data_IF_710378465352
#
_entry.id   IF_710378465352
#
_cell.length_a   1.000
_cell.length_b   1.000
_cell.length_c   1.000
_cell.angle_alpha   90.00
_cell.angle_beta   90.00
_cell.angle_gamma   90.00
#
_symmetry.space_group_name_H-M   'P 1'
#
loop_
_entity.id
_entity.type
_entity.pdbx_description
1 polymer ?
#
# COMPACT_ATOMS: atom_id res chain seq x y z
N UNK A 1 23.56 3.53 -17.17
CA UNK A 1 22.26 3.36 -17.72
C UNK A 1 22.51 3.14 -18.93
N UNK A 2 21.81 2.29 -19.63
CA UNK A 2 22.06 1.17 -20.62
C UNK A 2 20.88 1.96 -21.42
N UNK A 3 19.79 2.07 -21.86
CA UNK A 3 18.83 2.98 -22.36
C UNK A 3 18.02 3.74 -21.32
N UNK A 4 17.45 4.28 -22.04
CA UNK A 4 15.95 5.28 -21.88
C UNK A 4 15.16 5.71 -22.59
N UNK A 5 13.67 5.71 -22.41
CA UNK A 5 12.71 6.53 -23.37
C UNK A 5 11.66 6.84 -22.25
N UNK A 6 11.18 8.39 -22.84
CA UNK A 6 9.81 8.29 -22.43
C UNK A 6 8.86 8.23 -23.10
N UNK A 7 7.79 7.66 -22.49
CA UNK A 7 6.43 7.00 -22.72
C UNK A 7 5.33 8.59 -22.94
N UNK A 8 5.39 8.91 -24.20
CA UNK A 8 4.57 9.63 -24.76
C UNK A 8 3.33 9.73 -24.94
N UNK A 9 2.00 9.75 -23.93
CA UNK A 9 0.86 9.57 -24.42
C UNK A 9 0.42 10.50 -25.14
N UNK A 10 -0.46 10.41 -26.51
CA UNK A 10 -1.06 11.90 -27.36
C UNK A 10 -2.56 12.22 -26.51
N UNK A 11 -2.40 11.89 -25.27
CA UNK A 11 -3.81 12.15 -24.57
C UNK A 11 -3.39 12.10 -23.15
N UNK A 12 -3.80 13.06 -22.88
CA UNK A 12 -3.90 13.77 -21.07
C UNK A 12 -2.48 14.58 -21.01
N UNK A 13 -2.38 15.12 -20.12
CA UNK A 13 -1.50 16.35 -19.64
C UNK A 13 0.21 15.10 -18.92
N UNK A 14 -0.18 14.47 -18.49
CA UNK A 14 0.91 13.86 -17.99
C UNK A 14 0.54 12.12 -17.99
N UNK A 15 1.68 11.20 -17.66
CA UNK A 15 1.64 9.87 -17.51
C UNK A 15 2.84 9.64 -16.71
N UNK A 16 2.87 8.02 -15.81
CA UNK A 16 3.76 7.88 -15.09
C UNK A 16 3.58 6.48 -14.50
N UNK A 17 5.25 5.73 -14.49
CA UNK A 17 4.83 4.50 -14.40
C UNK A 17 5.88 4.60 -12.78
N UNK A 18 5.30 3.50 -11.92
CA UNK A 18 5.95 3.63 -10.64
C UNK A 18 6.45 2.06 -10.17
N UNK A 19 6.00 1.68 -10.88
CA UNK A 19 6.22 0.27 -10.53
C UNK A 19 7.34 -0.88 -11.15
N UNK A 20 8.17 -1.60 -11.44
CA UNK A 20 8.03 -2.64 -12.57
C UNK A 20 8.38 -4.28 -11.52
N UNK A 21 7.97 -5.16 -12.33
CA UNK A 21 8.34 -6.34 -11.51
C UNK A 21 8.72 -7.34 -13.43
N UNK A 22 9.49 -8.01 -13.28
CA UNK A 22 10.02 -8.98 -13.96
C UNK A 22 9.04 -10.14 -14.37
N UNK A 23 8.72 -10.66 -15.40
CA UNK A 23 8.44 -11.87 -15.72
C UNK A 23 9.16 -12.94 -15.94
N UNK A 24 8.95 -14.07 -16.06
CA UNK A 24 9.25 -15.28 -16.01
C UNK A 24 10.12 -16.08 -17.56
N UNK A 25 9.05 -15.04 -18.46
CA UNK A 25 9.65 -15.21 -19.99
C UNK A 25 11.18 -14.32 -19.78
N UNK A 26 11.48 -13.78 -19.00
CA UNK A 26 12.58 -12.60 -18.77
C UNK A 26 12.20 -11.53 -19.52
N UNK A 27 10.94 -10.71 -19.60
CA UNK A 27 10.46 -9.50 -20.18
C UNK A 27 10.46 -9.16 -18.42
N UNK A 28 9.42 -8.14 -18.17
CA UNK A 28 8.75 -6.94 -17.39
C UNK A 28 7.57 -6.38 -17.47
N UNK A 29 6.97 -6.38 -16.15
CA UNK A 29 5.91 -5.12 -16.42
C UNK A 29 6.02 -4.16 -15.56
N UNK A 30 5.00 -3.09 -16.34
CA UNK A 30 5.68 -1.68 -15.98
C UNK A 30 3.75 -1.24 -15.16
N UNK A 31 3.55 -0.83 -13.96
CA UNK A 31 2.51 -0.22 -13.76
C UNK A 31 2.76 1.41 -13.33
N UNK A 32 1.44 1.62 -13.38
CA UNK A 32 0.83 3.30 -13.34
C UNK A 32 -0.03 4.03 -13.57
N UNK A 33 -0.31 5.20 -14.19
CA UNK A 33 -1.17 5.48 -14.71
C UNK A 33 -0.93 7.10 -15.73
N UNK A 34 -1.85 6.78 -16.98
CA UNK A 34 -1.95 8.04 -17.81
C UNK A 34 -3.03 8.47 -18.23
N UNK A 35 -2.38 8.95 -19.27
CA UNK A 35 -3.73 10.53 -19.72
C UNK A 35 -4.16 11.14 -18.20
N UNK A 36 -3.26 11.34 -17.75
CA UNK A 36 -3.79 12.04 -16.25
C UNK A 36 -4.31 13.94 -16.85
N UNK A 37 -5.31 13.95 -16.36
CA UNK A 37 -6.66 15.26 -16.29
C UNK A 37 -5.78 16.58 -15.19
N UNK A 38 -5.34 17.59 -16.14
CA UNK A 38 -5.38 18.82 -14.78
C UNK A 38 -6.42 18.84 -13.76
N UNK A 39 -5.89 18.41 -12.76
CA UNK A 39 -6.54 18.55 -11.75
C UNK A 39 -5.87 19.40 -10.57
N UNK A 40 -6.75 19.80 -8.87
CA UNK A 40 -5.39 20.03 -7.87
C UNK A 40 -4.92 18.80 -7.18
N UNK A 41 -3.74 18.74 -7.00
CA UNK A 41 -2.68 17.83 -6.76
C UNK A 41 -3.48 17.23 -5.47
N UNK A 42 -3.57 15.92 -5.32
CA UNK A 42 -4.70 14.81 -4.56
C UNK A 42 -4.26 15.58 -3.34
N UNK A 43 -5.55 15.70 -2.47
CA UNK A 43 -4.99 16.52 -0.98
C UNK A 43 -4.50 15.26 0.10
N UNK A 44 -4.33 14.21 -0.14
CA UNK A 44 -3.83 12.82 0.77
C UNK A 44 -2.31 12.22 -0.20
N UNK A 45 -1.25 13.12 -0.13
CA UNK A 45 -0.01 12.02 -0.54
C UNK A 45 0.31 11.07 0.10
N UNK A 46 -0.08 10.77 1.65
CA UNK A 46 0.91 10.06 2.73
C UNK A 46 0.72 9.08 2.25
N UNK A 47 -0.34 8.31 1.46
CA UNK A 47 -0.82 6.89 1.23
C UNK A 47 0.17 6.37 -0.57
N UNK A 48 1.43 6.85 -0.54
CA UNK A 48 2.30 6.97 -1.34
C UNK A 48 1.93 7.68 -2.67
N UNK A 49 0.54 7.79 -3.06
CA UNK A 49 -0.02 8.81 -4.14
C UNK A 49 0.84 9.77 -4.75
N UNK A 50 1.16 9.42 -5.88
CA UNK A 50 2.19 11.00 -6.75
C UNK A 50 1.25 11.68 -7.48
N UNK A 51 0.39 10.59 -8.04
CA UNK A 51 -0.70 11.55 -9.36
C UNK A 51 -1.76 10.38 -9.53
N UNK A 52 -2.84 10.69 -10.10
CA UNK A 52 -4.13 10.30 -10.84
C UNK A 52 -4.39 10.37 -12.04
N UNK A 53 -4.41 9.17 -12.71
CA UNK A 53 -4.95 9.30 -14.41
C UNK A 53 -5.75 7.84 -14.38
N UNK A 54 -5.48 7.33 -15.68
CA UNK A 54 -6.37 6.13 -16.28
C UNK A 54 -5.49 5.25 -15.75
N UNK A 55 -5.60 4.12 -14.41
CA UNK A 55 -4.71 3.04 -14.50
C UNK A 55 -4.18 2.18 -15.54
N UNK A 56 -3.21 2.23 -15.58
CA UNK A 56 -2.47 1.05 -16.68
C UNK A 56 -1.19 0.02 -16.27
N UNK A 57 -1.26 -1.24 -17.13
CA UNK A 57 -0.35 -2.23 -16.84
C UNK A 57 0.38 -1.74 -18.01
N UNK A 58 1.50 -2.05 -18.73
CA UNK A 58 2.74 -2.36 -19.77
C UNK A 58 3.36 -3.51 -20.01
N UNK A 59 2.96 -4.55 -20.62
CA UNK A 59 4.43 -5.70 -20.55
C UNK A 59 5.17 -5.27 -21.58
N UNK A 60 6.66 -5.28 -21.69
CA UNK A 60 7.43 -5.44 -22.35
C UNK A 60 8.31 -6.61 -22.66
N UNK A 61 8.49 -6.69 -23.57
CA UNK A 61 9.18 -8.42 -24.06
C UNK A 61 10.74 -8.60 -23.72
N UNK A 62 11.03 -9.75 -23.28
CA UNK A 62 12.82 -10.03 -22.96
C UNK A 62 13.56 -9.68 -23.41
N UNK A 63 13.04 -9.18 -25.33
CA UNK A 63 14.14 -8.33 -26.31
C UNK A 63 14.39 -7.32 -25.91
N UNK A 64 13.57 -6.30 -25.67
CA UNK A 64 13.53 -5.04 -24.62
C UNK A 64 14.35 -4.78 -23.31
N UNK A 65 13.63 -5.66 -22.59
CA UNK A 65 14.44 -6.09 -21.23
C UNK A 65 16.01 -6.19 -21.13
N UNK A 66 16.19 -6.99 -22.49
CA UNK A 66 17.62 -7.75 -22.68
C UNK A 66 18.68 -6.60 -23.42
N UNK A 67 18.07 -5.39 -24.47
CA UNK A 67 18.59 -4.83 -25.01
C UNK A 67 19.66 -3.59 -24.58
N UNK A 68 20.89 -3.67 -25.19
CA UNK A 68 21.78 -2.22 -24.94
C UNK A 68 21.00 -1.40 -25.23
N UNK A 69 20.16 -0.91 -26.33
CA UNK A 69 19.50 0.29 -26.86
C UNK A 69 18.13 0.00 -27.24
N UNK A 70 16.93 0.77 -26.91
CA UNK A 70 15.78 1.27 -27.42
C UNK A 70 15.52 2.72 -27.43
N UNK A 71 14.88 2.73 -28.66
CA UNK A 71 14.54 4.29 -29.47
C UNK A 71 13.27 4.35 -28.87
N UNK A 72 12.47 3.47 -29.33
CA UNK A 72 11.19 3.30 -28.81
C UNK A 72 10.21 1.77 -28.54
N UNK A 73 11.09 1.80 -27.83
CA UNK A 73 10.22 0.41 -27.02
C UNK A 73 8.52 0.04 -26.99
N UNK A 74 8.05 -0.99 -27.26
CA UNK A 74 6.48 -1.02 -27.41
C UNK A 74 6.85 -1.94 -26.54
N UNK A 75 5.32 -2.01 -25.77
CA UNK A 75 4.81 -2.75 -25.25
C UNK A 75 4.19 -4.09 -26.14
N UNK A 76 4.12 -5.13 -25.38
CA UNK A 76 3.56 -6.75 -26.03
C UNK A 76 1.96 -6.76 -25.81
N UNK A 77 1.79 -6.06 -24.83
CA UNK A 77 -0.15 -6.11 -24.61
C UNK A 77 0.31 -4.66 -23.83
N UNK A 78 -1.24 -4.09 -23.62
CA UNK A 78 -1.19 -2.52 -22.49
C UNK A 78 -2.63 -3.12 -22.36
N UNK A 79 -2.69 -3.07 -20.55
CA UNK A 79 -4.55 -3.20 -20.25
C UNK A 79 -4.77 -1.94 -19.42
N UNK A 80 -5.75 -1.35 -19.41
CA UNK A 80 -6.21 0.04 -19.16
C UNK A 80 -7.95 -0.14 -18.65
N UNK A 81 -7.75 0.42 -17.22
CA UNK A 81 -9.31 0.51 -16.43
C UNK A 81 -10.12 1.39 -17.17
N UNK A 82 -10.05 1.47 -18.94
CA UNK A 82 -11.17 2.45 -19.39
C UNK A 82 -12.13 1.91 -19.50
N UNK A 83 -12.88 0.54 -19.39
CA UNK A 83 -13.99 -0.21 -20.07
C UNK A 83 -13.67 -0.46 -21.33
N UNK A 84 -12.76 -0.25 -22.12
CA UNK A 84 -12.85 -0.54 -23.48
C UNK A 84 -12.53 -2.15 -24.08
N UNK A 85 -12.82 -3.13 -25.00
CA UNK A 85 -12.09 -4.30 -25.05
C UNK A 85 -12.22 -5.31 -24.67
N UNK A 86 -13.46 -5.17 -24.16
CA UNK A 86 -14.12 -6.46 -23.11
C UNK A 86 -13.36 -6.32 -21.65
N UNK A 87 -12.76 -5.21 -21.38
CA UNK A 87 -12.22 -5.18 -19.77
C UNK A 87 -13.45 -4.39 -19.32
N UNK A 88 -13.46 -5.11 -18.23
CA UNK A 88 -14.77 -4.54 -17.06
C UNK A 88 -13.82 -3.68 -16.07
N UNK A 89 -12.54 -3.85 -15.89
CA UNK A 89 -12.87 -2.24 -15.38
C UNK A 89 -12.56 -1.07 -15.90
N UNK A 90 -13.36 -0.35 -15.17
CA UNK A 90 -13.73 1.10 -15.47
C UNK A 90 -13.73 2.24 -14.31
N UNK A 91 -12.00 3.02 -14.73
CA UNK A 91 -11.87 3.79 -13.46
C UNK A 91 -11.17 5.22 -14.21
N UNK A 92 -12.04 6.18 -14.02
CA UNK A 92 -11.82 7.42 -14.38
C UNK A 92 -10.22 8.06 -13.61
N UNK A 93 -9.59 6.95 -12.37
CA UNK A 93 -8.71 7.98 -11.70
C UNK A 93 -8.23 6.83 -10.83
N UNK A 94 -7.08 6.52 -10.77
CA UNK A 94 -6.20 5.91 -10.09
C UNK A 94 -4.47 5.76 -10.88
N UNK A 95 -3.70 4.86 -9.93
CA UNK A 95 -2.47 4.37 -10.86
C UNK A 95 -2.16 2.92 -10.36
N UNK A 96 -1.82 2.42 -11.12
CA UNK A 96 -1.16 0.28 -10.73
C UNK A 96 0.26 0.41 -10.41
N UNK A 97 0.72 1.40 -9.16
CA UNK A 97 1.58 1.15 -8.48
C UNK A 97 2.45 -0.25 -7.66
N UNK A 98 0.78 -0.58 -7.05
CA UNK A 98 0.99 -1.89 -6.31
C UNK A 98 0.40 -2.41 -7.01
N UNK A 99 1.30 -3.94 -7.33
CA UNK A 99 1.12 -4.93 -7.82
C UNK A 99 2.33 -6.00 -7.73
N UNK A 100 2.05 -7.29 -8.13
CA UNK A 100 3.11 -8.26 -7.92
C UNK A 100 2.31 -9.50 -9.24
N UNK A 101 3.54 -10.20 -9.74
CA UNK A 101 3.56 -10.50 -10.52
C UNK A 101 3.67 -11.94 -9.64
N UNK A 102 2.94 -13.29 -10.31
CA UNK A 102 3.13 -14.69 -9.65
C UNK A 102 2.26 -15.51 -10.72
N UNK A 103 2.59 -17.08 -10.35
CA UNK A 103 2.82 -17.89 -11.28
C UNK A 103 1.66 -18.72 -10.82
N UNK A 104 0.87 -19.14 -10.91
CA UNK A 104 -0.21 -20.28 -10.76
C UNK A 104 -0.36 -21.37 -11.44
N UNK A 105 -1.25 -22.72 -11.23
CA UNK A 105 -1.60 -23.69 -12.20
C UNK A 105 -2.30 -23.39 -13.46
N UNK A 106 -2.77 -22.26 -13.75
CA UNK A 106 -3.48 -21.24 -14.86
C UNK A 106 -2.35 -20.56 -15.62
N UNK A 107 -0.98 -20.40 -15.56
CA UNK A 107 0.07 -19.42 -15.75
C UNK A 107 0.34 -18.13 -15.04
N UNK A 108 1.08 -17.33 -15.64
CA UNK A 108 1.50 -16.30 -14.90
C UNK A 108 0.65 -15.26 -15.04
N UNK A 109 0.09 -14.51 -14.13
CA UNK A 109 -0.47 -13.16 -13.97
C UNK A 109 0.11 -11.96 -13.01
N UNK A 110 -0.35 -10.93 -13.51
CA UNK A 110 -0.63 -10.08 -12.12
C UNK A 110 -1.04 -9.55 -11.38
N UNK A 111 -1.49 -9.14 -10.08
CA UNK A 111 -2.27 -8.32 -9.42
C UNK A 111 -1.94 -7.24 -9.05
N UNK A 112 -2.77 -6.74 -9.47
CA UNK A 112 -2.79 -4.70 -9.14
C UNK A 112 -3.95 -4.40 -8.48
N UNK A 113 -3.49 -3.29 -7.70
CA UNK A 113 -4.44 -2.33 -7.12
C UNK A 113 -4.49 -1.20 -7.99
N UNK A 114 -5.91 -0.65 -8.64
CA UNK A 114 -5.98 0.47 -9.83
C UNK A 114 -6.17 1.71 -9.04
N UNK A 115 -6.32 1.56 -7.52
CA UNK A 115 -7.31 2.71 -6.85
C UNK A 115 -6.40 2.55 -5.61
N UNK A 116 -6.42 4.04 -4.72
CA UNK A 116 -6.37 4.02 -3.11
C UNK A 116 -6.88 3.27 -2.33
N UNK A 117 -8.49 2.70 -2.78
CA UNK A 117 -9.54 1.78 -2.58
C UNK A 117 -8.78 0.16 -2.52
N UNK A 118 -9.14 -0.57 -1.40
CA UNK A 118 -8.73 -2.01 -1.77
C UNK A 118 -9.39 -2.68 -2.93
N UNK A 119 -9.26 -2.11 -3.85
CA UNK A 119 -9.96 -2.87 -5.31
C UNK A 119 -9.26 -3.65 -5.69
N UNK A 120 -8.78 -4.70 -6.69
CA UNK A 120 -7.87 -5.47 -7.55
C UNK A 120 -8.17 -5.70 -8.67
N UNK A 121 -7.45 -5.68 -9.51
CA UNK A 121 -7.27 -6.32 -10.74
C UNK A 121 -6.74 -7.13 -10.91
N UNK A 122 -7.02 -8.47 -11.61
CA UNK A 122 -5.70 -9.95 -12.39
C UNK A 122 -5.48 -9.72 -13.69
N UNK A 123 -4.56 -9.55 -14.31
CA UNK A 123 -4.78 -9.45 -15.47
C UNK A 123 -3.50 -11.07 -16.27
N UNK A 124 -3.57 -12.00 -16.78
CA UNK A 124 -3.04 -12.77 -17.46
C UNK A 124 -1.93 -12.34 -18.47
N UNK A 125 -0.79 -12.72 -17.90
CA UNK A 125 0.73 -11.91 -18.57
C UNK A 125 0.73 -12.38 -19.88
N UNK A 126 0.20 -13.20 -20.25
CA UNK A 126 0.99 -13.79 -21.80
C UNK A 126 -0.14 -13.25 -22.49
N UNK A 127 -1.35 -12.91 -22.24
CA UNK A 127 -2.09 -12.24 -23.23
C UNK A 127 -2.60 -10.77 -22.54
N UNK A 128 -2.36 -10.41 -21.60
CA UNK A 128 -2.70 -8.89 -21.63
C UNK A 128 -4.34 -8.83 -20.77
N UNK A 129 -5.20 -10.27 -20.81
CA UNK A 129 -6.31 -10.34 -20.77
C UNK A 129 -6.58 -10.17 -19.28
N UNK A 130 -7.83 -9.68 -18.91
CA UNK A 130 -8.33 -9.64 -17.69
C UNK A 130 -9.08 -10.40 -17.58
N UNK A 131 -8.40 -11.47 -15.99
CA UNK A 131 -8.82 -12.39 -15.61
C UNK A 131 -9.98 -12.28 -14.74
N UNK A 132 -9.99 -11.23 -13.78
CA UNK A 132 -10.60 -10.51 -13.13
C UNK A 132 -10.63 -9.36 -12.20
N UNK A 133 -11.71 -8.82 -11.95
CA UNK A 133 -11.76 -7.15 -11.42
C UNK A 133 -12.94 -7.87 -10.49
N UNK A 134 -11.88 -6.83 -9.10
CA UNK A 134 -13.06 -7.06 -7.61
C UNK A 134 -14.51 -6.10 -8.23
N UNK A 135 -14.50 -5.14 -8.94
CA UNK A 135 -15.46 -3.76 -8.65
C UNK A 135 -14.98 -2.86 -7.84
N UNK A 136 -15.76 -1.53 -8.57
CA UNK A 136 -15.86 -0.04 -7.74
C UNK A 136 -17.27 -0.06 -7.06
N UNK A 137 -18.21 -1.11 -7.18
CA UNK A 137 -19.59 -0.95 -6.57
C UNK A 137 -19.85 -0.81 -4.83
N UNK A 138 -20.33 0.45 -4.56
CA UNK A 138 -20.37 0.66 -3.18
C UNK A 138 -20.73 -0.91 -2.61
N UNK A 139 -21.37 -1.85 -2.90
CA UNK A 139 -21.97 -3.08 -2.49
C UNK A 139 -20.86 -4.27 -2.62
N UNK A 140 -19.81 -3.86 -3.44
CA UNK A 140 -18.73 -4.95 -3.60
C UNK A 140 -18.24 -4.84 -2.51
N UNK A 141 -18.31 -4.57 -1.14
CA UNK A 141 -17.43 -4.85 0.19
C UNK A 141 -15.61 -4.31 0.08
N UNK A 142 -15.24 -4.03 -0.91
CA UNK A 142 -13.58 -3.61 -1.45
C UNK A 142 -13.38 -2.23 -1.54
N UNK A 143 -14.70 -1.29 -1.80
CA UNK A 143 -14.66 0.01 -1.62
C UNK A 143 -14.20 0.88 -0.41
N UNK A 144 -15.41 0.32 0.62
CA UNK A 144 -15.33 0.45 2.14
C UNK A 144 -14.20 -0.29 3.10
N UNK A 145 -13.20 -0.85 2.46
CA UNK A 145 -12.42 -1.31 3.17
C UNK A 145 -11.05 -0.93 3.28
N UNK A 146 -10.81 0.52 2.93
CA UNK A 146 -9.81 1.19 3.26
C UNK A 146 -8.88 1.74 2.13
N UNK A 147 -8.01 2.38 2.10
CA UNK A 147 -6.81 2.86 1.53
C UNK A 147 -5.69 1.15 1.29
N UNK A 148 -5.91 0.50 0.49
CA UNK A 148 -4.57 -0.42 -0.13
C UNK A 148 -3.50 0.26 -0.39
N UNK A 149 -2.02 0.25 0.13
CA UNK A 149 -1.08 1.03 -0.15
C UNK A 149 0.04 -0.55 -0.66
N UNK A 150 -0.12 -1.74 -0.67
CA UNK A 150 0.26 -2.63 -0.99
C UNK A 150 -0.25 -3.94 -1.05
N UNK A 151 0.41 -4.87 -1.79
CA UNK A 151 -0.49 -6.45 -1.92
C UNK A 151 0.78 -7.37 -2.12
N UNK A 152 0.01 -8.46 -1.20
CA UNK A 152 0.81 -10.16 -1.25
C UNK A 152 0.37 -11.02 -1.79
N UNK A 153 0.47 -11.72 -2.47
CA UNK A 153 0.12 -13.36 -3.21
C UNK A 153 0.14 -14.07 -2.19
N UNK A 154 -1.13 -14.86 -1.80
CA UNK A 154 -1.02 -15.91 -1.28
C UNK A 154 -1.39 -17.48 -1.91
N UNK A 155 0.36 -17.95 -1.97
CA UNK A 155 0.40 -19.02 -2.79
C UNK A 155 0.02 -20.71 -1.63
N UNK A 156 -0.45 -21.47 -2.13
CA UNK A 156 -0.78 -22.97 -1.66
C UNK A 156 0.65 -23.52 -1.35
N UNK A 157 0.75 -24.72 -1.01
CA UNK A 157 1.99 -26.11 -1.34
C UNK A 157 1.94 -26.62 -2.79
N UNK A 158 0.72 -26.09 -3.24
CA UNK A 158 0.69 -26.67 -4.58
C UNK A 158 0.93 -25.39 -5.88
N UNK A 159 1.30 -23.92 -4.76
CA UNK A 159 1.27 -22.81 -6.16
C UNK A 159 0.16 -22.80 -6.34
N UNK A 160 -1.08 -22.92 -6.11
CA UNK A 160 -2.81 -22.48 -6.69
C UNK A 160 -2.74 -21.36 -5.36
N UNK A 161 -3.29 -19.96 -5.96
CA UNK A 161 -3.72 -18.99 -5.43
C UNK A 161 -4.70 -19.43 -4.41
N UNK A 162 -4.52 -18.97 -2.67
CA UNK A 162 -5.50 -19.10 -1.72
C UNK A 162 -5.52 -17.62 -1.56
N UNK A 163 -5.06 -16.93 -2.21
CA UNK A 163 -5.62 -15.47 -1.42
C UNK A 163 -4.78 -14.44 -2.15
N UNK A 164 -5.29 -12.92 -1.75
CA UNK A 164 -4.50 -11.88 -2.04
C UNK A 164 -4.55 -11.12 -0.20
N UNK A 165 -3.04 -11.13 0.05
CA UNK A 165 -3.38 -9.88 1.40
C UNK A 165 -3.25 -8.14 0.95
N UNK A 166 -3.79 -7.55 1.30
CA UNK A 166 -3.32 -5.89 1.61
C UNK A 166 -3.40 -5.16 2.30
N UNK A 167 -2.38 -4.24 3.22
CA UNK A 167 -2.04 -3.62 3.51
C UNK A 167 -2.13 -2.31 3.17
N UNK A 168 -2.69 -1.25 4.50
CA UNK A 168 -3.06 0.36 4.26
C UNK A 168 -3.74 0.81 5.48
N UNK A 169 -4.46 2.08 5.30
CA UNK A 169 -5.01 2.76 6.66
C UNK A 169 -6.53 2.51 6.30
N UNK A 170 -7.28 2.72 7.29
CA UNK A 170 -8.39 2.50 7.48
C UNK A 170 -9.24 3.65 8.44
N UNK A 171 -9.82 4.63 7.55
CA UNK A 171 -10.71 5.81 8.78
C UNK A 171 -11.82 5.26 8.75
N UNK A 172 -12.53 6.18 10.33
CA UNK A 172 -13.67 5.68 10.56
C UNK A 172 -14.02 7.60 11.33
N UNK A 173 -14.94 8.21 11.32
CA UNK A 173 -15.60 9.37 11.99
C UNK A 173 -16.32 8.70 13.19
N UNK A 174 -15.67 9.36 13.99
CA UNK A 174 -16.32 9.44 16.01
C UNK A 174 -16.81 10.37 16.28
N UNK A 175 -17.99 10.39 16.46
CA UNK A 175 -18.50 11.74 17.86
C UNK A 175 -17.99 11.42 18.69
N UNK A 176 -17.35 11.01 19.24
CA UNK A 176 -17.09 10.98 21.06
C UNK A 176 -15.76 9.97 21.47
N UNK A 177 -15.13 10.69 21.99
CA UNK A 177 -13.87 10.00 22.59
C UNK A 177 -13.12 10.57 24.09
N UNK A 178 -13.06 9.19 24.66
CA UNK A 178 -12.63 9.44 26.01
C UNK A 178 -13.31 9.85 27.02
N UNK A 179 -14.67 9.76 26.63
CA UNK A 179 -15.56 10.84 27.16
C UNK A 179 -16.03 12.01 26.80
N UNK A 180 -15.19 12.83 25.74
CA UNK A 180 -15.49 14.08 24.95
C UNK A 180 -16.30 13.88 23.98
N UNK A 181 -17.57 15.05 23.69
CA UNK A 181 -17.89 14.67 22.24
C UNK A 181 -16.53 15.55 21.56
N UNK A 182 -16.53 15.32 20.28
CA UNK A 182 -15.84 15.86 19.20
C UNK A 182 -16.61 15.54 18.05
N UNK A 183 -17.32 16.45 17.66
CA UNK A 183 -17.47 16.64 16.09
C UNK A 183 -16.50 16.98 14.67
N UNK A 184 -16.56 15.52 14.39
CA UNK A 184 -15.54 15.43 13.00
C UNK A 184 -13.86 15.18 13.44
N UNK A 185 -14.10 14.26 14.92
CA UNK A 185 -12.94 13.27 15.31
C UNK A 185 -12.97 12.05 14.34
N UNK A 186 -11.66 11.62 13.75
CA UNK A 186 -11.20 10.48 12.96
C UNK A 186 -9.65 9.79 13.97
N UNK A 187 -10.41 8.51 13.52
CA UNK A 187 -9.58 7.34 13.83
C UNK A 187 -8.48 6.96 12.35
N UNK A 188 -7.64 6.56 12.36
CA UNK A 188 -6.68 5.99 11.63
C UNK A 188 -5.76 4.56 11.73
N UNK A 189 -6.09 3.61 11.67
CA UNK A 189 -5.43 2.74 11.84
C UNK A 189 -5.18 1.91 10.68
N UNK A 190 -3.67 1.51 10.94
CA UNK A 190 -3.44 0.39 9.79
C UNK A 190 -3.98 -0.91 9.82
N UNK A 191 -4.13 -1.41 8.69
CA UNK A 191 -4.62 -2.94 8.31
C UNK A 191 -4.04 -3.50 7.69
N UNK A 192 -4.54 -5.21 7.77
CA UNK A 192 -4.57 -6.02 6.64
C UNK A 192 -5.65 -7.04 6.32
N UNK A 193 -6.07 -7.05 5.26
CA UNK A 193 -6.88 -7.89 4.31
C UNK A 193 -6.52 -9.12 3.68
N UNK A 194 -7.25 -9.87 4.16
CA UNK A 194 -7.19 -11.01 2.88
C UNK A 194 -8.38 -11.11 2.17
N UNK A 195 -7.96 -11.22 0.87
CA UNK A 195 -9.37 -11.61 -0.18
C UNK A 195 -9.12 -12.87 -0.71
N UNK A 196 -10.10 -13.31 -0.88
CA UNK A 196 -10.50 -14.87 -1.72
C UNK A 196 -9.69 -14.83 -3.01
N UNK A 197 -9.38 -15.93 -3.57
CA UNK A 197 -8.73 -16.20 -4.72
C UNK A 197 -9.38 -15.66 -5.92
N UNK A 198 -10.96 -15.88 -5.80
CA UNK A 198 -11.79 -15.18 -6.89
C UNK A 198 -12.19 -13.73 -6.85
N UNK A 199 -11.55 -13.23 -6.04
CA UNK A 199 -12.39 -11.70 -5.46
C UNK A 199 -13.45 -11.74 -5.08
N UNK A 200 -14.59 -12.59 -4.49
CA UNK A 200 -15.83 -12.83 -3.87
C UNK A 200 -15.93 -12.20 -2.98
N UNK A 201 -14.99 -12.00 -2.24
CA UNK A 201 -14.66 -11.03 -0.72
C UNK A 201 -13.65 -11.35 0.20
N UNK A 202 -13.66 -11.03 1.14
CA UNK A 202 -13.04 -11.25 2.21
C UNK A 202 -12.75 -12.34 3.31
N UNK A 203 -11.61 -13.01 3.54
CA UNK A 203 -11.55 -14.11 4.55
C UNK A 203 -11.65 -13.53 5.30
N UNK A 204 -10.22 -12.64 5.77
CA UNK A 204 -10.33 -12.09 7.56
C UNK A 204 -9.96 -10.40 7.41
N UNK A 205 -9.81 -9.69 8.27
CA UNK A 205 -9.25 -8.74 8.22
C UNK A 205 -8.71 -8.42 9.77
N UNK A 206 -7.79 -7.55 9.84
CA UNK A 206 -6.93 -7.23 11.34
C UNK A 206 -6.87 -5.88 11.01
N UNK A 207 -7.46 -5.23 12.72
CA UNK A 207 -6.67 -3.80 12.14
C UNK A 207 -5.87 -3.64 13.14
N UNK A 208 -4.55 -2.51 12.82
CA UNK A 208 -3.35 -1.87 13.79
C UNK A 208 -3.69 -0.70 13.93
N UNK A 209 -4.06 -0.14 15.15
CA UNK A 209 -4.00 1.11 16.19
C UNK A 209 -3.41 0.96 17.16
N UNK A 210 -1.90 1.69 16.68
CA UNK A 210 -0.63 1.87 17.00
C UNK A 210 -0.81 3.02 18.05
N UNK A 211 -1.64 3.62 18.39
CA UNK A 211 -2.08 4.86 19.43
C UNK A 211 -2.23 4.16 20.57
N UNK A 212 -2.34 3.09 20.65
CA UNK A 212 -2.71 1.79 22.07
C UNK A 212 -1.10 1.28 22.38
N UNK A 213 -0.52 1.44 21.38
CA UNK A 213 0.90 0.04 21.27
C UNK A 213 1.76 1.48 22.30
N UNK A 214 2.23 0.71 23.74
CA UNK A 214 2.99 1.93 24.60
C UNK A 214 4.73 1.46 24.02
N UNK A 215 5.78 2.31 24.43
CA UNK A 215 6.63 2.10 24.16
C UNK A 215 7.40 3.15 23.16
N UNK A 216 8.43 2.49 22.62
CA UNK A 216 9.07 3.47 21.48
C UNK A 216 10.32 3.83 21.93
N UNK A 217 11.66 4.46 21.39
CA UNK A 217 12.48 5.02 21.36
C UNK A 217 13.22 6.42 21.36
N UNK A 218 13.91 6.79 22.08
CA UNK A 218 14.64 8.21 22.25
C UNK A 218 13.02 9.48 22.62
N UNK A 219 12.80 10.07 21.93
CA UNK A 219 11.49 11.07 22.63
C UNK A 219 10.48 10.25 22.98
N UNK A 220 10.41 9.22 22.39
CA UNK A 220 9.41 8.18 22.25
C UNK A 220 9.21 7.37 23.73
N UNK A 221 10.58 7.02 24.13
CA UNK A 221 10.27 6.06 24.97
C UNK A 221 9.99 6.37 26.93
N UNK A 222 8.98 5.59 27.07
CA UNK A 222 8.21 5.29 28.19
C UNK A 222 6.99 5.50 27.33
N UNK A 223 6.29 5.86 26.22
CA UNK A 223 4.93 6.50 26.21
C UNK A 223 4.19 5.18 26.80
N UNK A 224 2.89 5.47 27.05
CA UNK A 224 2.04 4.99 27.36
C UNK A 224 0.82 4.81 26.06
N UNK A 225 -0.14 3.93 25.91
CA UNK A 225 -1.32 3.99 25.33
C UNK A 225 -1.93 5.36 25.22
N UNK A 226 -2.24 6.08 24.14
CA UNK A 226 -3.09 7.14 24.28
C UNK A 226 -4.37 6.82 24.74
N UNK A 227 -4.67 7.79 25.76
CA UNK A 227 -6.48 7.60 25.98
C UNK A 227 -7.49 8.17 25.54
N UNK A 228 -7.26 8.63 24.12
CA UNK A 228 -7.73 9.20 22.92
C UNK A 228 -7.68 7.74 21.76
N UNK A 229 -8.89 7.47 21.13
CA UNK A 229 -8.78 6.56 19.54
C UNK A 229 -8.29 7.70 18.62
N UNK A 230 -8.98 8.59 18.70
CA UNK A 230 -8.88 9.67 17.56
C UNK A 230 -7.33 10.65 17.38
N UNK A 231 -6.63 10.16 18.80
CA UNK A 231 -5.21 11.43 18.65
C UNK A 231 -4.03 10.89 18.13
N UNK A 232 -3.71 9.40 17.86
CA UNK A 232 -2.38 8.76 17.45
C UNK A 232 -2.72 7.98 16.44
N UNK A 233 -2.50 8.52 15.17
CA UNK A 233 -3.47 7.65 13.75
C UNK A 233 -2.01 6.65 13.50
N UNK A 234 -2.73 5.86 12.73
CA UNK A 234 -1.57 4.26 11.80
C UNK A 234 -2.14 4.46 10.53
N UNK A 235 -0.43 4.61 9.89
CA UNK A 235 -0.67 4.21 8.27
C UNK A 235 0.32 3.86 8.28
N UNK A 236 -0.19 2.54 6.95
CA UNK A 236 0.70 1.50 6.42
C UNK A 236 1.16 1.43 5.00
N UNK A 237 2.08 1.58 4.63
CA UNK A 237 2.50 1.70 3.40
C UNK A 237 3.18 0.80 2.66
N UNK A 238 4.20 -0.21 3.21
CA UNK A 238 4.88 -1.12 2.70
C UNK A 238 4.50 -2.75 2.93
N UNK A 239 4.84 -4.23 2.45
CA UNK A 239 4.42 -5.23 3.14
C UNK A 239 5.24 -5.78 2.88
N UNK A 240 5.69 -7.11 3.22
CA UNK A 240 6.49 -8.03 2.62
C UNK A 240 5.92 -9.57 3.12
N UNK A 241 6.29 -10.67 2.66
CA UNK A 241 6.13 -11.79 3.18
C UNK A 241 7.61 -12.14 3.98
N UNK A 242 6.70 -12.74 5.06
CA UNK A 242 8.50 -13.47 6.75
C UNK A 242 7.92 -14.57 5.89
N UNK A 243 9.38 -14.91 5.69
CA UNK A 243 8.94 -16.50 5.90
C UNK A 243 10.30 -16.91 7.07
N UNK A 244 10.09 -18.30 7.54
CA UNK A 244 11.33 -18.67 8.86
C UNK A 244 11.87 -19.18 7.97
N UNK A 245 13.25 -19.99 9.13
CA UNK A 245 14.29 -20.38 8.95
C UNK A 245 14.33 -21.15 7.51
N UNK A 246 13.58 -22.40 7.28
CA UNK A 246 13.46 -23.31 6.35
C UNK A 246 12.90 -22.49 5.27
N UNK A 247 12.73 -21.47 4.77
CA UNK A 247 11.80 -20.68 3.61
C UNK A 247 10.37 -20.79 3.76
N UNK A 248 9.75 -21.38 4.85
CA UNK A 248 8.28 -21.28 4.85
C UNK A 248 7.88 -19.99 5.51
N UNK A 249 6.49 -19.81 4.07
CA UNK A 249 5.87 -18.70 4.62
C UNK A 249 5.15 -18.44 5.71
N UNK A 250 5.03 -17.74 7.36
CA UNK A 250 4.89 -17.69 8.44
C UNK A 250 3.92 -16.57 8.71
N UNK A 251 3.83 -15.34 7.55
CA UNK A 251 3.00 -14.43 7.73
C UNK A 251 3.62 -13.08 7.40
N UNK A 252 2.86 -11.67 7.43
CA UNK A 252 3.11 -10.87 7.02
C UNK A 252 4.06 -9.63 7.89
N UNK A 253 4.88 -8.52 7.27
CA UNK A 253 5.41 -7.85 8.10
C UNK A 253 4.54 -6.26 7.21
N UNK A 254 4.70 -5.34 7.97
CA UNK A 254 4.24 -4.23 7.28
C UNK A 254 4.64 -3.09 7.67
N UNK A 255 5.23 -1.79 6.83
CA UNK A 255 5.96 -0.52 7.01
C UNK A 255 4.88 0.29 7.50
N UNK A 256 4.76 1.08 8.30
CA UNK A 256 4.02 1.67 9.09
C UNK A 256 4.39 3.26 9.36
N UNK A 257 3.63 4.14 9.51
CA UNK A 257 3.86 5.25 10.30
C UNK A 257 3.01 5.34 11.43
N UNK A 258 3.61 6.20 12.42
CA UNK A 258 2.38 6.48 13.65
C UNK A 258 2.56 7.95 14.14
N UNK A 259 1.63 8.62 14.61
CA UNK A 259 1.72 10.21 14.90
C UNK A 259 0.41 10.93 14.95
N UNK A 260 0.49 11.80 15.54
CA UNK A 260 -0.99 12.82 15.72
C UNK A 260 -0.63 13.78 14.56
N UNK A 261 -1.71 14.17 13.15
CA UNK A 261 -2.20 14.47 12.25
C UNK A 261 -3.41 15.38 11.81
N UNK A 262 -4.21 16.45 11.60
CA UNK A 262 -3.18 17.31 11.44
C UNK A 262 -3.08 18.36 12.34
N UNK A 263 -2.64 17.63 13.70
CA UNK A 263 -1.93 18.79 15.03
C UNK A 263 -3.56 18.97 15.41
N UNK A 264 -2.96 20.13 16.97
CA UNK A 264 -3.87 19.67 18.34
C UNK A 264 -5.33 20.95 18.16
N UNK A 265 -4.47 21.52 16.82
CA UNK A 265 -6.17 22.34 17.16
C UNK A 265 -7.14 22.27 16.50
N UNK A 266 -7.83 20.98 16.02
CA UNK A 266 -9.02 20.89 15.66
C UNK A 266 -9.19 19.63 16.82
N UNK A 267 -8.61 19.40 17.88
CA UNK A 267 -9.16 18.43 18.93
C UNK A 267 -9.64 19.71 20.15
N UNK A 268 -10.94 19.44 20.17
CA UNK A 268 -11.12 19.51 21.61
C UNK A 268 -11.18 19.75 23.45
N UNK A 269 -11.32 20.27 23.94
CA UNK A 269 -11.16 20.17 25.28
C UNK A 269 -10.35 18.97 25.84
N UNK A 270 -10.45 17.76 26.31
CA UNK A 270 -9.41 17.54 26.98
C UNK A 270 -8.40 16.47 26.00
N UNK A 271 -8.70 16.49 24.81
CA UNK A 271 -8.36 15.97 23.48
C UNK A 271 -7.11 16.74 23.08
N UNK A 272 -7.72 17.88 23.14
CA UNK A 272 -6.30 18.79 22.59
C UNK A 272 -5.58 19.27 23.75
N UNK A 273 -6.06 19.02 24.85
CA UNK A 273 -5.10 19.40 25.72
C UNK A 273 -4.35 18.36 26.19
N UNK A 274 -4.70 16.64 25.38
CA UNK A 274 -3.17 15.49 26.18
C UNK A 274 -2.91 15.87 24.60
N UNK A 275 -3.14 16.24 23.62
CA UNK A 275 -2.13 16.47 22.24
C UNK A 275 -1.19 17.29 22.12
N UNK A 276 -1.36 18.64 23.11
CA UNK A 276 -0.54 19.84 22.97
C UNK A 276 0.77 19.08 23.94
N UNK A 277 0.83 18.24 24.82
CA UNK A 277 1.86 17.90 25.74
C UNK A 277 2.23 16.09 25.39
N UNK A 278 1.64 15.72 24.03
CA UNK A 278 2.19 14.52 23.84
C UNK A 278 3.27 14.28 22.63
N UNK A 279 4.24 13.63 23.05
CA UNK A 279 5.70 13.51 22.11
C UNK A 279 4.83 13.16 20.36
N UNK A 280 3.82 12.56 20.20
CA UNK A 280 3.79 12.13 19.37
C UNK A 280 2.91 12.87 17.98
N UNK A 281 3.36 14.41 18.47
CA UNK A 281 2.90 15.45 17.36
C UNK A 281 3.92 15.03 16.33
N UNK A 282 4.87 14.84 16.87
CA UNK A 282 5.79 13.95 15.59
C UNK A 282 5.58 12.82 15.59
N UNK A 283 5.85 12.45 13.89
CA UNK A 283 5.57 10.92 13.23
C UNK A 283 6.85 10.13 14.04
N UNK A 284 6.66 8.97 13.65
CA UNK A 284 7.70 7.98 14.23
C UNK A 284 6.85 6.50 13.46
N UNK A 285 8.32 5.96 12.74
CA UNK A 285 8.21 4.35 12.26
C UNK A 285 7.64 3.22 12.99
N UNK A 286 6.99 2.42 12.18
CA UNK A 286 6.04 1.70 12.80
C UNK A 286 6.52 -0.10 12.01
N UNK A 287 6.71 -0.92 12.71
CA UNK A 287 6.83 -2.15 11.72
C UNK A 287 6.14 -2.79 12.77
N UNK A 288 5.28 -3.71 12.14
CA UNK A 288 4.07 -4.51 12.57
C UNK A 288 4.40 -5.97 11.85
N UNK A 289 3.92 -7.16 12.45
CA UNK A 289 3.77 -8.32 12.13
C UNK A 289 3.14 -9.42 12.41
N UNK A 290 2.24 -9.85 11.49
CA UNK A 290 1.01 -10.89 11.72
C UNK A 290 1.46 -12.12 11.38
N UNK A 291 0.72 -13.05 11.61
CA UNK A 291 0.91 -14.52 11.44
C UNK A 291 -0.32 -14.66 10.05
N UNK A 292 -0.34 -15.92 9.75
CA UNK A 292 -1.16 -16.17 8.50
C UNK A 292 -2.52 -16.40 8.70
N UNK A 293 -3.18 -16.33 10.37
CA UNK A 293 -4.50 -16.22 10.34
C UNK A 293 -4.74 -14.43 10.90
N UNK A 294 -3.83 -13.82 10.53
CA UNK A 294 -3.90 -12.35 11.03
C UNK A 294 -3.73 -11.68 12.32
N UNK A 295 -3.12 -12.52 13.04
CA UNK A 295 -2.96 -11.90 14.24
C UNK A 295 -1.91 -11.42 14.64
N UNK A 296 -1.33 -10.36 15.49
CA UNK A 296 -0.66 -9.74 15.56
C UNK A 296 0.57 -10.21 16.79
N UNK A 297 1.67 -10.33 15.80
CA UNK A 297 2.74 -11.53 16.40
C UNK A 297 3.92 -10.61 17.66
N UNK A 298 4.36 -9.85 16.67
CA UNK A 298 4.96 -8.37 17.49
C UNK A 298 5.15 -6.93 16.80
N UNK A 299 5.09 -5.79 17.31
CA UNK A 299 5.52 -4.89 16.76
C UNK A 299 6.82 -3.79 17.13
N UNK A 300 7.29 -2.98 16.65
CA UNK A 300 8.49 -2.07 16.43
C UNK A 300 7.84 -0.86 16.65
N UNK A 301 8.26 -0.06 17.61
CA UNK A 301 8.24 1.26 16.83
C UNK A 301 9.72 2.14 17.21
N UNK A 302 10.29 2.74 16.20
CA UNK A 302 11.82 3.49 16.14
C UNK A 302 11.45 4.20 15.54
N UNK A 303 12.43 5.33 15.50
CA UNK A 303 12.28 6.92 15.04
C UNK A 303 14.04 6.85 14.36
N UNK A 304 14.20 8.61 13.70
CA UNK A 304 15.75 8.74 13.85
C UNK A 304 16.34 8.61 14.78
N UNK A 305 17.79 8.09 13.85
CA UNK A 305 18.61 7.94 14.38
C UNK A 305 19.75 9.60 15.13
N UNK A 306 19.50 9.95 14.73
CA UNK A 306 19.70 11.18 15.06
C UNK A 306 18.92 12.52 15.43
N UNK A 307 18.39 13.30 16.63
CA UNK A 307 17.71 13.85 17.21
C UNK A 307 17.95 15.39 17.13
N UNK A 308 19.05 15.71 15.96
CA UNK A 308 19.58 17.30 15.51
C UNK A 308 19.07 17.62 13.85
N UNK A 309 18.82 16.21 13.58
CA UNK A 309 18.60 16.84 11.90
C UNK A 309 17.33 16.64 11.63
N UNK A 310 16.27 15.38 12.18
CA UNK A 310 15.33 15.15 11.70
C UNK A 310 13.96 15.24 12.81
N UNK A 311 12.68 15.85 12.83
CA UNK A 311 11.42 16.01 13.78
C UNK A 311 10.94 14.95 13.59
N UNK A 312 10.28 14.25 12.77
CA UNK A 312 9.59 13.15 12.02
C UNK A 312 9.95 11.57 11.40
N UNK A 313 9.69 10.50 11.74
CA UNK A 313 9.80 9.52 10.74
C UNK A 313 8.84 8.87 10.40
N UNK A 314 8.78 8.08 9.02
CA UNK A 314 7.90 7.27 8.68
C UNK A 314 8.29 5.85 7.95
N UNK A 315 8.19 4.36 8.66
CA UNK A 315 8.85 3.28 7.83
C UNK A 315 7.55 3.10 6.44
N UNK A 316 8.43 3.65 5.16
CA UNK A 316 7.41 3.47 4.20
C UNK A 316 7.67 2.09 2.99
N UNK A 317 8.50 1.63 3.15
CA UNK A 317 9.05 0.41 2.47
C UNK A 317 9.77 -0.35 3.59
N UNK A 318 9.39 -1.90 3.49
CA UNK A 318 10.30 -2.94 4.00
C UNK A 318 10.12 -4.50 3.22
N UNK A 319 11.01 -5.19 3.71
CA UNK A 319 11.12 -6.39 2.98
C UNK A 319 12.05 -7.58 4.03
N UNK A 320 11.97 -8.78 4.00
CA UNK A 320 12.74 -9.42 4.82
C UNK A 320 14.13 -10.07 3.56
N UNK A 321 15.38 -9.28 4.21
CA UNK A 321 16.75 -10.07 3.44
C UNK A 321 17.06 -11.16 3.95
N UNK A 322 17.97 -11.66 2.57
CA UNK A 322 17.95 -13.33 2.50
C UNK A 322 18.51 -13.92 4.08
N UNK A 323 19.18 -13.43 4.73
CA UNK A 323 19.32 -13.57 6.37
C UNK A 323 18.44 -13.55 7.02
N UNK A 324 17.19 -13.29 7.05
CA UNK A 324 16.08 -13.49 7.45
C UNK A 324 15.77 -12.45 8.63
N UNK A 325 16.72 -11.01 8.62
CA UNK A 325 16.45 -9.85 8.59
C UNK A 325 15.30 -8.88 8.37
N UNK A 326 14.51 -8.32 8.91
CA UNK A 326 13.53 -7.24 8.42
C UNK A 326 14.69 -6.12 7.85
N UNK A 327 14.37 -6.00 7.23
CA UNK A 327 15.19 -4.03 6.44
C UNK A 327 13.96 -3.17 6.50
N UNK A 328 13.67 -2.18 7.02
CA UNK A 328 13.06 -0.82 7.21
C UNK A 328 13.52 0.33 6.15
N UNK A 329 12.74 0.92 5.44
CA UNK A 329 13.44 2.37 4.54
C UNK A 329 12.78 2.76 5.27
N UNK A 330 13.36 4.16 5.73
CA UNK A 330 12.24 5.21 6.18
C UNK A 330 12.15 6.65 5.37
N UNK A 331 10.99 7.10 5.85
CA UNK A 331 10.93 8.39 5.18
C UNK A 331 11.74 9.16 5.98
N UNK A 332 12.54 10.42 6.20
CA UNK A 332 12.38 11.50 7.57
C UNK A 332 12.06 12.70 7.08
N UNK A 333 11.45 13.72 7.94
CA UNK A 333 10.52 14.39 8.05
C UNK A 333 11.79 15.83 8.65
N UNK A 334 12.10 17.05 8.59
CA UNK A 334 12.32 18.38 9.49
C UNK A 334 11.70 18.89 10.24
#
# INVERSE_FOLDING_TARGET
MIWEFDYTTNAGARSGFETLHLTSDGGFIVGGFINRVNGEFPAFKSGGQVDDGTPVLHKFSPEIANAASVSDPQPTWTYTCDGTNSVTCTLANGSMKNMRVYADSGGEKVVALPTPKSILVIVDVASGAEVAYSGDGINSGFIGDGTANDIEVVLDGNNDVEGFVVTGLRDKFITTDGGETCDGCKVIDGFFTKYKPDLSGKLWDTLIPTGTWPGGINQFAGLTASAFESLVYTECWGMDKVTDTNGAHVGYVAACGTGIEPGCGIHPGAIGTACSTDARTAWRGAITRIDLAGNLVWYRMDSFNDLSASGESASEYIFQAKNGHIVSLTDEGD
#
